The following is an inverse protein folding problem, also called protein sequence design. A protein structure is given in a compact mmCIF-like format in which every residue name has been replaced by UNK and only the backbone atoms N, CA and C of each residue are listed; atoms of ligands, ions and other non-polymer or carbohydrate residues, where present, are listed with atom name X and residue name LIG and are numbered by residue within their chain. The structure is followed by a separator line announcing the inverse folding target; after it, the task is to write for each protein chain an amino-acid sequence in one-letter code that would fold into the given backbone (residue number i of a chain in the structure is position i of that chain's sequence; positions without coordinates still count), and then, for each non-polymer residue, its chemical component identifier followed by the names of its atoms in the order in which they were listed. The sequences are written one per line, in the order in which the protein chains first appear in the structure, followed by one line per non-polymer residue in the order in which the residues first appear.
data_IF_756728462097
#
_entry.id   IF_756728462097
#
_cell.length_a   1.000
_cell.length_b   1.000
_cell.length_c   1.000
_cell.angle_alpha   90.00
_cell.angle_beta   90.00
_cell.angle_gamma   90.00
#
_symmetry.space_group_name_H-M   'P 1'
#
loop_
_entity.id
_entity.type
_entity.pdbx_description
1 polymer ?
#
# COMPACT_ATOMS: atom_id res chain seq x y z
N UNK A 1 -25.16 10.16 -19.27
CA UNK A 1 -25.24 9.71 -18.03
C UNK A 1 -24.23 9.32 -18.04
N UNK A 2 -22.82 10.21 -17.11
CA UNK A 2 -21.96 9.44 -16.92
C UNK A 2 -21.59 8.49 -15.52
N UNK A 3 -21.69 7.11 -15.69
CA UNK A 3 -21.18 6.76 -14.64
C UNK A 3 -20.00 6.43 -13.86
N UNK A 4 -19.61 6.99 -12.82
CA UNK A 4 -18.54 7.10 -12.06
C UNK A 4 -18.57 6.22 -11.23
N UNK A 5 -17.57 4.63 -11.35
CA UNK A 5 -17.78 3.82 -9.89
C UNK A 5 -16.93 4.31 -9.05
N UNK A 6 -16.93 4.37 -7.62
CA UNK A 6 -15.90 4.92 -6.80
C UNK A 6 -16.44 4.70 -5.34
N UNK A 7 -15.39 5.08 -4.12
CA UNK A 7 -15.92 4.28 -3.04
C UNK A 7 -17.05 5.29 -2.64
N UNK A 8 -17.81 4.93 -1.38
CA UNK A 8 -18.54 5.73 -0.75
C UNK A 8 -17.67 6.64 0.37
N UNK A 9 -19.02 8.27 -0.79
CA UNK A 9 -18.53 9.06 -0.17
C UNK A 9 -17.35 9.61 -0.96
N UNK A 10 -16.59 8.97 -1.70
CA UNK A 10 -15.11 9.65 -2.71
C UNK A 10 -15.30 10.42 -3.55
N UNK A 11 -16.49 10.68 -4.21
CA UNK A 11 -16.99 11.49 -5.08
C UNK A 11 -17.33 12.44 -4.26
N UNK A 12 -17.77 13.16 -3.44
CA UNK A 12 -18.17 14.20 -2.79
C UNK A 12 -17.37 15.25 -3.08
N UNK A 13 -17.53 16.33 -3.31
CA UNK A 13 -16.99 17.33 -3.46
C UNK A 13 -15.98 17.92 -2.66
N UNK A 14 -16.63 17.86 -1.27
CA UNK A 14 -16.27 17.85 -0.22
C UNK A 14 -14.89 17.49 0.17
N UNK A 15 -14.42 16.28 -0.75
CA UNK A 15 -13.59 15.29 -0.65
C UNK A 15 -12.70 15.58 -1.69
N UNK A 16 -12.47 16.31 -2.70
CA UNK A 16 -12.14 16.45 -3.45
C UNK A 16 -11.04 18.03 -3.00
N UNK A 17 -9.74 17.69 -3.11
CA UNK A 17 -9.04 19.43 -2.87
C UNK A 17 -9.43 20.30 -3.15
N UNK A 18 -8.99 21.29 -2.93
CA UNK A 18 -9.50 22.55 -3.24
C UNK A 18 -8.41 23.37 -4.13
N UNK A 19 -7.97 22.72 -4.35
CA UNK A 19 -6.66 22.13 -5.09
C UNK A 19 -6.54 22.91 -6.47
N UNK A 20 -7.68 21.89 -7.19
CA UNK A 20 -8.33 22.02 -8.50
C UNK A 20 -9.95 22.98 -8.83
N UNK A 21 -9.72 24.22 -8.33
CA UNK A 21 -10.79 24.99 -8.42
C UNK A 21 -11.82 25.19 -10.16
N UNK A 22 -11.01 24.92 -11.33
CA UNK A 22 -11.27 24.18 -12.31
C UNK A 22 -11.90 23.14 -12.59
N UNK A 23 -12.08 21.88 -11.64
CA UNK A 23 -13.13 21.15 -11.36
C UNK A 23 -14.32 21.99 -11.23
N UNK A 24 -14.41 22.64 -10.81
CA UNK A 24 -16.08 22.98 -10.57
C UNK A 24 -16.55 22.84 -11.89
N UNK A 25 -17.80 22.00 -11.18
CA UNK A 25 -18.40 21.01 -12.34
C UNK A 25 -19.19 22.89 -13.54
N UNK A 26 -19.60 23.54 -12.66
CA UNK A 26 -20.67 24.14 -12.69
C UNK A 26 -20.37 25.85 -14.18
N UNK A 27 -18.98 26.15 -13.32
CA UNK A 27 -18.12 26.56 -14.60
C UNK A 27 -17.80 26.03 -16.24
N UNK A 28 -17.71 24.41 -16.19
CA UNK A 28 -17.40 23.73 -17.37
C UNK A 28 -19.09 23.05 -17.78
N UNK A 29 -20.35 23.77 -17.34
CA UNK A 29 -21.35 23.65 -17.79
C UNK A 29 -21.83 22.46 -17.12
N UNK A 30 -21.54 21.52 -16.55
CA UNK A 30 -21.70 20.33 -15.59
C UNK A 30 -22.19 20.53 -14.73
N UNK A 31 -23.44 20.61 -14.26
CA UNK A 31 -24.53 20.30 -12.80
C UNK A 31 -24.07 18.76 -12.10
N UNK A 32 -23.92 19.07 -11.40
CA UNK A 32 -23.89 17.55 -10.47
C UNK A 32 -25.23 17.99 -9.49
N UNK A 33 -26.19 17.37 -10.96
CA UNK A 33 -27.57 16.55 -10.32
C UNK A 33 -28.34 16.25 -8.96
N UNK A 34 -27.33 15.01 -8.55
CA UNK A 34 -27.55 14.09 -7.84
C UNK A 34 -26.54 13.10 -8.35
N UNK A 35 -26.36 12.28 -6.97
CA UNK A 35 -26.47 11.19 -7.02
C UNK A 35 -26.67 9.58 -6.34
N UNK A 36 -27.02 8.26 -6.85
CA UNK A 36 -27.81 7.34 -5.94
C UNK A 36 -26.87 6.14 -5.85
N UNK A 37 -26.79 5.39 -4.94
CA UNK A 37 -25.96 4.55 -5.11
C UNK A 37 -27.12 3.51 -5.40
N UNK A 38 -26.45 2.75 -5.97
CA UNK A 38 -27.31 1.44 -7.17
C UNK A 38 -26.79 0.27 -6.63
N UNK A 39 -26.17 -0.43 -5.75
CA UNK A 39 -25.60 -1.13 -5.76
C UNK A 39 -24.00 -1.20 -5.04
N UNK A 40 -23.21 -1.90 -4.69
CA UNK A 40 -21.66 -2.42 -4.53
C UNK A 40 -21.03 -2.77 -5.55
N UNK A 41 -20.07 -2.24 -5.67
CA UNK A 41 -19.39 -3.00 -6.71
C UNK A 41 -18.49 -4.47 -5.93
N UNK A 42 -19.14 -5.34 -6.68
CA UNK A 42 -18.49 -6.64 -5.75
C UNK A 42 -16.68 -6.94 -6.81
N UNK A 43 -16.48 -6.38 -7.56
CA UNK A 43 -15.18 -6.18 -7.87
C UNK A 43 -14.04 -5.29 -7.28
N UNK A 44 -14.62 -4.54 -6.55
CA UNK A 44 -14.01 -3.61 -5.73
C UNK A 44 -13.42 -4.19 -4.60
N UNK A 45 -11.78 -3.89 -3.99
CA UNK A 45 -11.60 -3.87 -2.95
C UNK A 45 -12.46 -3.32 -1.70
N UNK A 46 -12.64 -3.77 -0.77
CA UNK A 46 -13.69 -3.60 0.58
C UNK A 46 -12.17 -2.46 0.74
N UNK A 47 -12.90 -1.44 1.38
CA UNK A 47 -12.12 -0.10 2.54
C UNK A 47 -12.37 -0.44 3.51
N UNK A 48 -11.18 -0.12 4.55
CA UNK A 48 -11.24 -0.17 5.67
C UNK A 48 -12.64 0.97 6.56
N UNK A 49 -13.33 0.08 7.41
CA UNK A 49 -14.01 1.17 8.05
C UNK A 49 -13.38 2.09 9.10
N UNK A 50 -12.71 1.04 10.07
CA UNK A 50 -11.69 1.54 11.06
C UNK A 50 -10.74 2.31 10.09
N UNK A 51 -10.23 4.07 10.08
CA UNK A 51 -9.21 4.58 9.95
C UNK A 51 -7.66 4.46 10.93
N UNK A 52 -7.98 4.10 12.08
CA UNK A 52 -7.32 4.59 13.19
C UNK A 52 -7.28 2.79 13.76
N UNK A 53 -6.10 1.91 12.91
CA UNK A 53 -5.79 0.75 13.58
C UNK A 53 -4.97 0.85 14.48
N UNK A 54 -4.84 -0.41 15.48
CA UNK A 54 -3.88 -1.09 15.94
C UNK A 54 -2.43 -0.42 15.73
N UNK A 55 -2.39 -1.04 14.30
CA UNK A 55 -1.29 -0.72 13.24
C UNK A 55 -1.76 -0.92 11.90
N UNK A 56 -0.55 -0.62 11.24
CA UNK A 56 -0.92 -0.43 9.39
C UNK A 56 0.32 -1.01 8.53
N UNK A 57 0.36 -1.24 7.24
CA UNK A 57 1.16 -1.49 6.82
C UNK A 57 1.29 -0.71 5.38
N UNK A 58 1.99 -0.35 4.50
CA UNK A 58 2.48 0.20 2.82
C UNK A 58 2.41 -1.34 2.46
N UNK A 59 1.41 -1.70 1.57
CA UNK A 59 1.21 -2.71 1.26
C UNK A 59 0.82 -2.84 -0.14
N UNK A 60 1.35 -2.97 -1.67
CA UNK A 60 0.64 -3.40 -2.88
C UNK A 60 1.12 -4.35 -3.74
N UNK A 61 0.68 -4.91 -4.77
CA UNK A 61 1.15 -5.51 -5.92
C UNK A 61 0.97 -4.98 -7.61
N UNK A 62 1.71 -5.48 -8.24
CA UNK A 62 1.41 -5.42 -9.80
C UNK A 62 -0.39 -4.81 -9.98
N UNK A 63 -1.54 -5.50 -9.37
CA UNK A 63 -2.71 -5.92 -9.50
C UNK A 63 -3.70 -4.88 -9.13
N UNK A 64 -3.11 -4.57 -8.16
CA UNK A 64 -3.76 -3.30 -7.10
C UNK A 64 -3.68 -1.85 -7.77
N UNK A 65 -5.24 -1.32 -7.27
CA UNK A 65 -5.72 0.03 -7.69
C UNK A 65 -5.68 0.61 -6.26
N UNK A 66 -6.11 -0.08 -5.18
CA UNK A 66 -6.47 0.59 -3.87
C UNK A 66 -5.63 1.10 -3.34
N UNK A 67 -5.63 1.98 -1.55
CA UNK A 67 -4.90 2.32 -1.26
C UNK A 67 -3.61 1.91 -1.03
N UNK A 68 -2.09 2.21 -0.84
CA UNK A 68 -1.20 0.92 -0.42
C UNK A 68 -1.39 0.84 0.79
N UNK A 69 -2.08 1.72 1.89
CA UNK A 69 -2.05 1.70 3.14
C UNK A 69 -2.91 0.56 3.74
N UNK A 70 -2.99 -0.36 4.16
CA UNK A 70 -3.73 -1.72 4.87
C UNK A 70 -3.65 -1.65 6.43
N UNK A 71 -4.87 -1.96 7.01
CA UNK A 71 -5.33 -2.59 7.80
C UNK A 71 -4.50 -3.40 8.46
N UNK A 72 -3.91 -3.39 9.69
CA UNK A 72 -3.63 -4.19 10.75
C UNK A 72 -4.31 -5.19 11.48
N UNK A 73 -5.49 -4.90 11.01
CA UNK A 73 -6.41 -5.65 11.97
C UNK A 73 -7.21 -6.33 10.83
N UNK A 74 -7.43 -6.27 9.72
CA UNK A 74 -8.52 -6.85 8.69
C UNK A 74 -7.83 -6.90 7.36
N UNK A 75 -6.43 -6.14 7.22
CA UNK A 75 -5.91 -6.09 5.78
C UNK A 75 -6.50 -5.50 4.65
N UNK A 76 -7.93 -4.62 4.87
CA UNK A 76 -8.47 -3.54 4.39
C UNK A 76 -7.76 -2.56 3.80
N UNK A 77 -7.84 -1.90 2.80
CA UNK A 77 -6.88 -0.70 2.04
C UNK A 77 -7.70 0.55 3.11
N UNK A 78 -7.14 1.11 3.60
CA UNK A 78 -7.22 2.44 4.21
C UNK A 78 -7.29 3.75 3.04
N UNK A 79 -8.71 4.41 3.30
CA UNK A 79 -8.90 5.44 1.98
C UNK A 79 -7.47 6.17 2.42
N UNK A 80 -7.14 6.83 1.40
CA UNK A 80 -5.93 8.02 1.72
C UNK A 80 -6.83 9.94 2.21
N UNK A 81 -8.06 9.62 1.10
CA UNK A 81 -8.51 10.82 1.83
C UNK A 81 -8.81 10.89 2.89
N UNK A 82 -9.73 9.51 3.90
CA UNK A 82 -9.81 9.54 5.16
C UNK A 82 -8.71 9.98 6.27
N UNK A 83 -7.50 9.35 5.86
CA UNK A 83 -6.13 9.60 6.68
C UNK A 83 -5.24 10.16 6.79
N UNK A 84 -5.30 10.75 5.32
CA UNK A 84 -4.16 11.94 4.98
C UNK A 84 -4.87 12.96 4.51
N UNK A 85 -5.88 13.22 4.73
CA UNK A 85 -6.95 14.48 4.39
C UNK A 85 -5.87 15.30 4.50
N UNK A 86 -5.08 15.88 5.66
CA UNK A 86 -4.99 17.09 5.56
C UNK A 86 -3.17 17.46 5.10
N UNK A 87 -2.86 16.29 4.41
CA UNK A 87 -1.29 15.53 4.17
C UNK A 87 -0.89 15.48 2.52
N UNK A 88 -2.03 16.34 1.54
CA UNK A 88 -1.83 16.06 0.36
C UNK A 88 -0.85 15.75 -0.54
N UNK A 89 0.42 16.42 0.08
CA UNK A 89 1.68 16.26 -0.71
C UNK A 89 2.45 14.93 -0.12
N UNK A 90 2.20 14.38 0.96
CA UNK A 90 2.23 12.98 1.51
C UNK A 90 1.54 11.61 0.75
N UNK A 91 0.13 12.37 0.63
CA UNK A 91 -0.68 11.48 -0.33
C UNK A 91 -0.25 11.16 -1.56
N UNK A 92 0.17 12.26 -2.46
CA UNK A 92 0.57 12.71 -3.88
C UNK A 92 2.42 11.69 -3.99
N UNK A 93 3.10 11.29 -3.12
CA UNK A 93 4.33 10.66 -3.15
C UNK A 93 3.97 9.52 -2.56
N UNK A 94 3.25 9.28 -1.73
CA UNK A 94 2.83 7.43 -1.77
C UNK A 94 2.36 7.25 -2.76
N UNK A 95 1.31 7.96 -3.58
CA UNK A 95 0.66 7.29 -4.89
C UNK A 95 2.17 7.28 -6.18
N UNK A 96 2.60 8.22 -6.04
CA UNK A 96 3.94 7.83 -7.21
C UNK A 96 4.95 6.92 -6.46
N UNK A 97 5.08 6.57 -5.42
CA UNK A 97 5.58 5.30 -5.19
C UNK A 97 5.18 4.55 -5.55
N UNK A 98 3.90 4.20 -5.26
CA UNK A 98 3.30 2.92 -5.53
C UNK A 98 3.02 2.53 -6.82
N UNK A 99 3.22 3.40 -8.09
CA UNK A 99 3.24 3.45 -9.32
C UNK A 99 4.56 2.81 -9.30
N UNK A 100 5.81 3.36 -8.89
CA UNK A 100 6.85 2.82 -9.15
C UNK A 100 7.41 1.27 -8.50
N UNK A 101 7.04 0.63 -7.79
CA UNK A 101 6.74 -0.40 -6.88
C UNK A 101 5.78 -1.00 -7.91
N UNK A 102 4.98 -0.81 -8.71
CA UNK A 102 4.29 -1.80 -9.14
C UNK A 102 4.90 -1.80 -10.48
N UNK A 103 5.55 -0.94 -10.80
CA UNK A 103 6.18 -1.20 -12.26
C UNK A 103 7.39 -2.47 -12.30
N UNK A 104 7.93 -2.10 -10.43
CA UNK A 104 8.85 -3.29 -10.81
C UNK A 104 8.70 -4.57 -10.47
N UNK A 105 7.06 -4.58 -9.45
CA UNK A 105 6.77 -6.01 -9.42
C UNK A 105 6.15 -6.22 -10.81
N UNK A 106 5.88 -5.64 -11.74
CA UNK A 106 4.94 -6.10 -12.93
C UNK A 106 6.44 -6.57 -14.26
N UNK A 107 7.27 -5.88 -14.16
CA UNK A 107 8.57 -6.32 -14.33
C UNK A 107 9.41 -7.64 -14.13
N UNK A 108 9.24 -7.74 -12.94
CA UNK A 108 9.83 -8.61 -12.10
C UNK A 108 9.13 -10.37 -12.66
N UNK A 109 7.71 -10.11 -12.59
CA UNK A 109 6.85 -10.96 -13.18
C UNK A 109 6.79 -11.24 -14.77
N UNK A 110 6.48 -10.09 -15.71
CA UNK A 110 6.45 -10.45 -17.08
C UNK A 110 7.38 -10.08 -17.77
N UNK A 111 8.70 -9.57 -17.36
CA UNK A 111 10.03 -8.68 -18.00
C UNK A 111 11.27 -9.55 -17.83
N UNK A 112 11.63 -10.26 -18.64
CA UNK A 112 12.56 -10.91 -18.42
C UNK A 112 14.23 -9.99 -18.68
N UNK A 113 14.02 -8.47 -19.03
CA UNK A 113 15.29 -7.90 -19.22
C UNK A 113 15.37 -7.11 -18.07
N UNK A 114 14.41 -6.98 -17.20
CA UNK A 114 14.78 -6.27 -16.09
C UNK A 114 14.58 -6.71 -14.79
N UNK A 115 14.61 -7.92 -14.60
CA UNK A 115 13.71 -8.79 -13.46
C UNK A 115 14.80 -8.35 -12.51
N UNK A 116 16.36 -8.23 -13.01
CA UNK A 116 16.69 -8.64 -11.47
C UNK A 116 16.79 -7.47 -10.68
N UNK A 117 17.15 -5.77 -11.96
CA UNK A 117 17.00 -5.06 -10.96
C UNK A 117 15.66 -4.03 -10.71
N UNK A 118 14.91 -4.72 -10.88
CA UNK A 118 13.53 -4.63 -10.63
C UNK A 118 13.21 -5.39 -9.24
N UNK A 119 13.37 -6.32 -9.08
CA UNK A 119 13.44 -7.43 -7.67
C UNK A 119 14.21 -6.35 -7.21
N UNK A 120 15.40 -6.81 -6.82
CA UNK A 120 16.76 -5.47 -5.87
C UNK A 120 15.95 -4.46 -5.38
N UNK A 121 14.91 -3.76 -6.16
CA UNK A 121 14.25 -2.59 -5.85
C UNK A 121 13.15 -2.58 -4.97
N UNK A 122 12.09 -4.06 -4.93
CA UNK A 122 11.09 -3.88 -3.85
C UNK A 122 12.03 -4.84 -2.57
N UNK A 123 12.95 -5.64 -2.92
CA UNK A 123 12.93 -7.05 -1.92
C UNK A 123 14.41 -6.84 -1.21
N UNK A 124 15.33 -5.22 -1.96
CA UNK A 124 16.17 -5.21 -0.91
C UNK A 124 15.76 -3.78 -0.39
N UNK A 125 15.67 -3.92 1.01
CA UNK A 125 15.96 -3.02 2.11
C UNK A 125 16.70 -1.78 2.06
N UNK A 126 17.73 -1.63 1.44
CA UNK A 126 18.62 -0.66 1.11
C UNK A 126 18.61 0.02 -0.22
N UNK A 127 17.86 -0.43 -1.30
CA UNK A 127 17.61 -0.05 -2.43
C UNK A 127 16.75 1.38 -1.88
N UNK A 128 16.51 1.94 -3.20
CA UNK A 128 15.97 3.73 -3.41
C UNK A 128 14.66 3.63 -3.22
N UNK A 129 14.09 2.74 -3.83
CA UNK A 129 12.42 2.53 -3.90
C UNK A 129 12.33 1.78 -2.39
N UNK A 130 12.59 1.12 -1.66
CA UNK A 130 12.38 0.75 -0.49
C UNK A 130 13.10 1.47 0.58
N UNK A 131 14.03 2.54 0.04
CA UNK A 131 14.10 3.53 1.38
C UNK A 131 13.17 4.84 1.19
N UNK A 132 12.92 4.93 0.27
CA UNK A 132 11.72 5.87 -0.26
C UNK A 132 10.55 5.76 0.72
N UNK A 133 9.76 4.07 0.39
CA UNK A 133 8.86 3.99 0.80
C UNK A 133 8.91 3.62 2.61
N UNK A 134 10.14 3.44 3.02
CA UNK A 134 10.45 3.27 4.41
C UNK A 134 10.17 4.98 5.29
N UNK A 135 10.88 5.87 4.23
CA UNK A 135 10.62 7.21 4.99
C UNK A 135 9.63 7.38 4.85
N UNK A 136 8.16 7.21 3.73
CA UNK A 136 6.42 7.50 3.53
C UNK A 136 6.28 6.61 5.04
N UNK A 137 6.65 5.41 5.06
CA UNK A 137 5.83 4.87 6.45
C UNK A 137 6.21 5.78 7.40
N UNK A 138 7.28 5.83 7.82
CA UNK A 138 7.39 7.05 9.04
C UNK A 138 6.85 8.18 9.00
N UNK A 139 6.69 8.89 8.00
CA UNK A 139 5.99 9.90 7.85
C UNK A 139 4.62 9.77 8.10
N UNK A 140 3.99 8.69 7.46
CA UNK A 140 2.56 8.73 7.77
C UNK A 140 2.37 7.76 9.68
N UNK A 141 3.53 7.64 9.98
CA UNK A 141 3.18 7.35 11.34
C UNK A 141 3.48 8.49 12.12
N UNK A 142 4.23 9.13 11.93
CA UNK A 142 4.44 10.72 12.70
C UNK A 142 2.78 11.20 12.41
N UNK A 143 2.24 11.35 11.08
CA UNK A 143 1.16 12.26 11.06
C UNK A 143 -0.28 11.36 11.61
N UNK A 144 -0.50 9.69 12.17
CA UNK A 144 -1.62 9.50 12.35
C UNK A 144 -1.22 9.00 13.97
N UNK A 145 0.04 8.46 14.45
CA UNK A 145 0.64 8.09 15.15
C UNK A 145 0.16 6.67 15.89
N UNK A 146 0.29 5.75 14.11
CA UNK A 146 -0.09 4.37 14.19
C UNK A 146 1.31 3.88 13.66
N UNK A 147 1.58 2.83 14.22
CA UNK A 147 2.44 2.15 14.26
C UNK A 147 2.31 1.73 12.26
N UNK A 148 3.60 2.12 11.50
CA UNK A 148 3.42 1.73 10.05
C UNK A 148 4.53 1.05 9.39
N UNK A 149 4.42 0.03 9.46
CA UNK A 149 5.26 -0.99 8.59
C UNK A 149 5.28 -0.90 7.24
N UNK A 150 6.30 -1.12 6.65
CA UNK A 150 6.71 -1.04 5.10
C UNK A 150 6.99 -2.47 4.82
N UNK A 151 6.57 -3.15 3.87
CA UNK A 151 6.16 -4.15 3.51
C UNK A 151 7.83 -4.60 2.68
N UNK A 152 8.35 -5.91 2.40
CA UNK A 152 9.85 -5.80 1.78
C UNK A 152 9.69 -7.73 1.26
N UNK A 153 9.32 -7.56 0.08
CA UNK A 153 9.10 -8.45 -1.06
C UNK A 153 9.87 -9.36 -1.16
N UNK A 154 9.55 -10.70 -1.05
CA UNK A 154 10.44 -12.04 -1.06
C UNK A 154 10.64 -12.96 -1.97
N UNK A 155 11.12 -12.94 -3.11
CA UNK A 155 10.83 -14.42 -3.48
C UNK A 155 12.36 -15.13 -4.29
N UNK A 156 12.39 -16.56 -4.13
CA UNK A 156 13.45 -17.24 -4.53
C UNK A 156 14.23 -18.00 -2.95
N UNK A 157 15.42 -17.77 -3.19
CA UNK A 157 15.96 -18.74 -1.82
C UNK A 157 16.66 -19.91 -2.05
N UNK A 158 17.93 -20.50 -1.18
CA UNK A 158 18.19 -21.81 -1.30
C UNK A 158 17.02 -23.26 -0.67
N UNK A 159 16.63 -23.14 0.36
CA UNK A 159 15.98 -23.63 0.82
C UNK A 159 14.40 -23.39 1.55
N UNK A 160 13.74 -23.91 2.17
CA UNK A 160 12.47 -23.80 3.11
C UNK A 160 12.97 -23.25 4.63
N UNK A 161 14.04 -24.11 4.58
CA UNK A 161 14.79 -24.23 6.61
C UNK A 161 15.51 -22.84 6.25
N UNK A 162 16.14 -23.12 5.21
CA UNK A 162 16.82 -20.95 5.24
C UNK A 162 16.31 -20.28 4.99
N UNK A 163 15.22 -20.31 4.34
CA UNK A 163 13.95 -18.84 4.44
C UNK A 163 13.29 -18.83 5.71
N UNK A 164 12.74 -19.47 6.76
CA UNK A 164 12.33 -19.67 7.96
C UNK A 164 13.40 -19.26 8.43
N UNK A 165 14.70 -19.25 8.55
CA UNK A 165 15.31 -18.77 9.58
C UNK A 165 16.20 -17.58 9.56
N UNK A 166 15.82 -16.79 8.27
CA UNK A 166 16.16 -15.43 7.99
C UNK A 166 16.00 -14.52 9.30
N UNK A 167 16.93 -13.20 9.33
CA UNK A 167 16.88 -12.30 10.45
C UNK A 167 16.64 -10.81 9.73
N UNK A 168 16.09 -10.04 10.37
CA UNK A 168 15.56 -9.38 9.74
C UNK A 168 16.69 -8.52 9.20
N UNK A 169 16.74 -7.83 7.65
CA UNK A 169 18.05 -7.61 7.10
C UNK A 169 18.27 -6.24 7.55
N UNK A 170 17.73 -5.75 8.38
CA UNK A 170 17.98 -4.03 9.04
C UNK A 170 18.92 -4.08 9.76
N UNK A 171 18.25 -5.14 11.45
CA UNK A 171 19.09 -5.27 12.44
C UNK A 171 19.54 -6.60 12.83
N UNK A 172 19.16 -7.54 11.90
CA UNK A 172 19.74 -8.84 12.64
C UNK A 172 19.05 -9.73 13.52
N UNK A 173 18.01 -8.76 13.84
CA UNK A 173 16.74 -9.65 15.03
C UNK A 173 16.05 -10.90 14.29
N UNK A 174 16.02 -11.95 15.27
CA UNK A 174 14.99 -12.94 14.88
C UNK A 174 13.62 -12.17 14.39
N UNK A 175 13.26 -12.56 13.35
CA UNK A 175 11.52 -11.73 12.83
C UNK A 175 11.11 -12.84 12.60
N UNK A 176 10.46 -14.19 12.12
CA UNK A 176 9.63 -14.53 12.08
C UNK A 176 8.47 -15.21 12.82
N UNK A 177 7.52 -15.10 12.72
CA UNK A 177 6.18 -15.45 13.02
C UNK A 177 6.04 -16.85 13.50
N UNK A 178 5.50 -16.71 14.41
CA UNK A 178 4.46 -18.29 14.84
C UNK A 178 3.56 -18.52 13.87
N UNK A 179 2.55 -17.52 13.47
CA UNK A 179 1.66 -18.06 12.89
C UNK A 179 2.11 -16.47 11.96
N UNK A 180 0.97 -16.52 10.60
CA UNK A 180 1.50 -15.76 9.62
C UNK A 180 -0.14 -15.13 10.01
N UNK A 181 0.35 -13.63 9.62
CA UNK A 181 -0.63 -12.63 9.14
C UNK A 181 -1.63 -12.25 8.40
N UNK A 182 -2.64 -12.71 8.13
CA UNK A 182 -3.23 -12.63 7.19
C UNK A 182 -3.01 -13.64 6.05
N UNK A 183 -1.87 -15.07 6.20
CA UNK A 183 -1.42 -15.71 5.76
C UNK A 183 -0.21 -15.10 4.41
N UNK A 184 -0.32 -13.99 4.55
CA UNK A 184 0.84 -13.59 3.87
C UNK A 184 1.72 -12.96 4.55
N UNK A 185 2.45 -12.12 5.85
CA UNK A 185 2.97 -11.72 5.80
C UNK A 185 3.65 -12.62 7.44
N UNK A 186 4.80 -13.87 7.28
CA UNK A 186 5.69 -14.56 7.62
C UNK A 186 6.42 -14.02 8.91
N UNK A 187 7.28 -12.73 8.62
CA UNK A 187 8.03 -12.16 9.18
C UNK A 187 7.65 -10.41 9.74
N UNK A 188 7.27 -10.31 11.23
CA UNK A 188 7.58 -8.92 11.29
C UNK A 188 8.93 -8.11 12.36
N UNK A 189 9.30 -7.29 11.86
CA UNK A 189 9.85 -6.61 12.37
C UNK A 189 9.32 -5.18 13.41
N UNK A 190 9.19 -5.18 14.82
CA UNK A 190 8.82 -4.06 15.77
C UNK A 190 9.43 -2.42 15.42
N UNK A 191 10.76 -2.96 15.64
CA UNK A 191 12.25 -2.62 15.57
C UNK A 191 12.20 -1.25 14.66
N UNK A 192 12.02 -2.20 13.63
CA UNK A 192 12.68 -1.90 11.95
C UNK A 192 11.20 -1.03 11.21
N UNK A 193 9.83 -1.61 11.84
CA UNK A 193 8.89 -1.15 11.18
C UNK A 193 8.82 -1.80 10.02
N UNK A 194 9.25 -3.34 9.81
CA UNK A 194 8.93 -4.07 8.54
C UNK A 194 8.24 -5.26 8.62
N UNK A 195 7.19 -5.49 7.71
CA UNK A 195 6.66 -6.72 7.36
C UNK A 195 7.63 -7.25 5.98
N UNK A 196 7.26 -8.81 5.96
CA UNK A 196 8.15 -9.61 4.46
C UNK A 196 7.19 -11.32 4.40
N UNK A 197 6.92 -11.47 3.11
CA UNK A 197 6.60 -12.67 2.97
C UNK A 197 7.98 -13.99 3.24
N UNK A 198 6.74 -15.07 3.68
CA UNK A 198 8.13 -16.60 2.99
C UNK A 198 8.08 -16.24 1.78
N UNK A 199 9.16 -16.72 1.19
CA UNK A 199 9.41 -16.52 -0.32
C UNK A 199 8.50 -17.58 -1.05
N UNK A 200 7.56 -16.80 -2.16
CA UNK A 200 6.83 -17.85 -3.05
C UNK A 200 7.19 -19.03 -3.75
N UNK A 201 8.49 -19.39 -3.80
CA UNK A 201 8.99 -20.71 -4.08
C UNK A 201 8.75 -21.80 -3.10
N UNK A 202 8.18 -21.73 -2.11
CA UNK A 202 8.06 -22.40 -0.53
C UNK A 202 6.91 -22.22 0.40
N UNK A 203 6.04 -21.50 -0.27
CA UNK A 203 4.36 -21.65 0.17
C UNK A 203 3.42 -22.12 -0.32
#
# INVERSE_FOLDING_TARGET
MLCWIGYKNGILPQQNSTLYPWLNPSKCGVIFDGFQLVGDDFNSDQTAENTSPAWQVLYTTHLQSCSPIHSGENFAPIPLYKQLKNQPHLSQDLIKWQENWQACDQLQMNGAVLEQQSLAEISDHQSTLSKHGRYLAQEIEKETGIPTYYYLYRVGGQSLESEKSRCCPSCGANWALKDAIFDTFHFKCDTCRLVSNLSWNFL
#
